data_IF_013204909765
#
_entry.id   IF_013204909765
#
_cell.length_a   1.000
_cell.length_b   1.000
_cell.length_c   1.000
_cell.angle_alpha   90.00
_cell.angle_beta   90.00
_cell.angle_gamma   90.00
#
_symmetry.space_group_name_H-M   'P 1'
#
loop_
_entity.id
_entity.type
_entity.pdbx_description
1 polymer ?
#
# COMPACT_ATOMS: atom_id res chain seq x y z
N UNK A 1 76.81 -28.35 17.24
CA UNK A 1 75.88 -28.32 16.22
C UNK A 1 74.76 -28.23 16.98
N UNK A 2 73.94 -27.02 16.10
CA UNK A 2 72.65 -26.41 16.77
C UNK A 2 71.26 -27.12 15.55
N UNK A 3 70.16 -27.78 16.35
CA UNK A 3 69.36 -28.83 15.79
C UNK A 3 68.22 -27.83 16.53
N UNK A 4 67.92 -26.41 15.83
CA UNK A 4 66.53 -25.77 16.10
C UNK A 4 65.97 -24.86 15.48
N UNK A 5 65.65 -24.01 14.15
CA UNK A 5 64.54 -23.75 13.87
C UNK A 5 63.74 -24.63 13.13
N UNK A 6 63.17 -26.10 13.10
CA UNK A 6 62.41 -26.12 11.92
C UNK A 6 60.78 -26.04 12.70
N UNK A 7 60.90 -26.80 13.88
CA UNK A 7 59.41 -26.78 15.02
C UNK A 7 59.13 -25.80 14.59
N UNK A 8 59.17 -24.11 15.57
CA UNK A 8 59.05 -22.94 15.59
C UNK A 8 57.79 -22.33 14.15
N UNK A 9 58.51 -22.96 12.89
CA UNK A 9 57.99 -22.30 11.56
C UNK A 9 56.60 -23.02 11.49
N UNK A 10 56.45 -24.45 11.96
CA UNK A 10 55.33 -25.62 11.71
C UNK A 10 54.15 -24.94 12.82
N UNK A 11 54.67 -25.23 14.10
CA UNK A 11 53.13 -24.03 14.79
C UNK A 11 52.89 -22.69 14.36
N UNK A 12 53.46 -22.04 13.81
CA UNK A 12 53.42 -20.36 13.38
C UNK A 12 52.15 -20.62 12.35
N UNK A 13 52.67 -21.70 10.99
CA UNK A 13 52.01 -21.93 9.92
C UNK A 13 50.76 -22.92 10.58
N UNK A 14 50.18 -24.04 11.54
CA UNK A 14 49.25 -24.19 12.25
C UNK A 14 48.07 -23.13 12.84
N UNK A 15 48.86 -22.65 13.67
CA UNK A 15 48.03 -21.18 14.68
C UNK A 15 47.45 -19.87 13.35
N UNK A 16 48.05 -19.76 12.65
CA UNK A 16 47.36 -18.58 11.04
C UNK A 16 46.44 -19.90 10.68
N UNK A 17 46.46 -20.90 10.30
CA UNK A 17 45.59 -21.75 9.25
C UNK A 17 44.11 -21.92 10.15
N UNK A 18 44.58 -22.17 11.71
CA UNK A 18 43.42 -22.45 12.42
C UNK A 18 42.49 -20.81 12.97
N UNK A 19 43.35 -20.12 12.95
CA UNK A 19 43.00 -18.58 13.16
C UNK A 19 42.17 -18.25 11.85
N UNK A 20 42.63 -18.45 10.80
CA UNK A 20 41.95 -17.94 9.23
C UNK A 20 40.52 -18.83 9.05
N UNK A 21 40.57 -20.06 9.66
CA UNK A 21 39.04 -20.73 9.43
C UNK A 21 38.17 -20.11 10.31
N UNK A 22 38.75 -19.77 11.35
CA UNK A 22 37.62 -19.12 12.48
C UNK A 22 36.90 -17.93 12.16
N UNK A 23 37.56 -17.06 11.33
CA UNK A 23 37.74 -15.50 10.66
C UNK A 23 36.00 -15.89 9.83
N UNK A 24 36.19 -16.88 9.04
CA UNK A 24 35.45 -17.32 7.59
C UNK A 24 33.94 -17.64 8.31
N UNK A 25 33.44 -18.18 9.87
CA UNK A 25 32.62 -18.79 10.22
C UNK A 25 31.37 -17.49 11.19
N UNK A 26 31.63 -16.70 11.23
CA UNK A 26 31.18 -15.25 11.31
C UNK A 26 30.36 -14.54 10.49
N UNK A 27 29.81 -14.66 9.43
CA UNK A 27 28.89 -13.76 8.57
C UNK A 27 27.81 -14.96 7.87
N UNK A 28 27.24 -15.82 8.54
CA UNK A 28 25.93 -16.28 8.65
C UNK A 28 25.23 -15.70 9.55
N UNK A 29 24.66 -14.07 8.92
CA UNK A 29 23.50 -13.73 9.43
C UNK A 29 22.86 -14.63 9.33
N UNK A 30 21.84 -15.55 10.15
CA UNK A 30 20.51 -15.97 9.62
C UNK A 30 19.86 -14.64 9.31
N UNK A 31 19.34 -14.46 8.18
CA UNK A 31 18.62 -13.70 7.66
C UNK A 31 17.05 -14.60 8.34
N UNK A 32 16.48 -13.73 9.85
CA UNK A 32 14.93 -13.95 9.87
C UNK A 32 14.41 -14.50 8.54
N UNK A 33 13.86 -15.63 8.64
CA UNK A 33 13.35 -16.22 7.52
C UNK A 33 11.76 -15.35 7.84
N UNK A 34 11.49 -14.59 7.08
CA UNK A 34 10.11 -13.97 6.53
C UNK A 34 9.17 -15.09 6.79
N UNK A 35 8.00 -14.93 7.58
CA UNK A 35 7.07 -15.94 8.15
C UNK A 35 5.70 -15.67 7.04
N UNK A 36 5.89 -15.98 5.81
CA UNK A 36 4.30 -15.41 5.13
C UNK A 36 3.00 -15.78 5.63
N UNK A 37 2.11 -14.92 5.14
CA UNK A 37 0.76 -15.86 5.59
C UNK A 37 0.05 -17.01 4.95
N UNK A 38 -0.41 -18.05 5.44
CA UNK A 38 -0.86 -18.89 4.65
C UNK A 38 -1.62 -18.64 3.58
N UNK A 39 -1.37 -19.21 2.42
CA UNK A 39 -2.02 -18.84 1.08
C UNK A 39 -3.51 -19.41 1.17
N UNK A 40 -4.85 -18.76 1.04
CA UNK A 40 -6.41 -19.20 0.67
C UNK A 40 -6.51 -20.91 -0.36
N UNK A 41 -7.50 -21.33 -0.55
CA UNK A 41 -7.39 -22.04 -1.80
C UNK A 41 -7.33 -21.96 -3.08
N UNK A 42 -7.43 -22.37 -4.15
CA UNK A 42 -7.07 -21.76 -5.46
C UNK A 42 -5.51 -22.18 -6.10
N UNK A 43 -4.53 -21.73 -5.09
CA UNK A 43 -3.14 -21.61 -5.28
C UNK A 43 -2.93 -23.11 -5.55
N UNK A 44 -2.60 -23.58 -7.30
CA UNK A 44 -1.66 -24.66 -7.49
C UNK A 44 -0.65 -25.01 -6.84
N UNK A 45 0.35 -25.91 -7.51
CA UNK A 45 1.57 -26.09 -7.05
C UNK A 45 2.72 -25.52 -7.72
N UNK A 46 3.68 -24.86 -7.17
CA UNK A 46 4.61 -24.16 -7.25
C UNK A 46 5.58 -24.90 -8.16
N UNK A 47 6.10 -24.57 -9.54
CA UNK A 47 6.67 -24.62 -10.53
C UNK A 47 7.88 -24.21 -10.53
N UNK A 48 9.26 -24.83 -10.54
CA UNK A 48 10.51 -24.04 -10.60
C UNK A 48 11.20 -23.99 -11.72
N UNK A 49 10.44 -24.18 -13.01
CA UNK A 49 10.75 -23.97 -14.39
C UNK A 49 10.92 -22.53 -14.62
N UNK A 50 11.33 -22.66 -15.63
CA UNK A 50 12.40 -21.10 -16.02
C UNK A 50 11.18 -20.47 -16.57
N UNK A 51 11.20 -18.79 -16.47
CA UNK A 51 9.76 -18.14 -16.82
C UNK A 51 9.34 -18.60 -18.51
N UNK A 52 10.57 -18.79 -19.23
CA UNK A 52 10.15 -18.95 -20.85
C UNK A 52 10.62 -17.26 -21.87
N UNK A 53 10.82 -16.66 -20.55
CA UNK A 53 11.21 -14.91 -21.25
C UNK A 53 12.53 -14.41 -20.31
N UNK A 54 12.91 -13.61 -20.57
CA UNK A 54 14.32 -13.08 -19.42
C UNK A 54 13.57 -12.73 -18.01
N UNK A 55 13.98 -13.23 -17.28
CA UNK A 55 13.52 -12.66 -16.20
C UNK A 55 13.00 -11.05 -16.15
N UNK A 56 14.61 -10.36 -16.50
CA UNK A 56 14.68 -8.84 -16.25
C UNK A 56 13.73 -8.39 -16.87
N UNK A 57 13.24 -8.99 -18.05
CA UNK A 57 11.88 -8.31 -19.70
C UNK A 57 10.73 -8.41 -18.54
N UNK A 58 10.31 -9.58 -17.55
CA UNK A 58 9.26 -9.61 -16.89
C UNK A 58 8.83 -8.41 -15.64
N UNK A 59 10.11 -8.02 -15.07
CA UNK A 59 10.44 -7.28 -13.81
C UNK A 59 10.02 -6.11 -14.82
N UNK A 60 10.65 -5.66 -16.08
CA UNK A 60 10.39 -4.35 -16.63
C UNK A 60 9.25 -3.90 -16.83
N UNK A 61 8.49 -5.01 -17.08
CA UNK A 61 7.10 -4.94 -18.00
C UNK A 61 5.98 -4.66 -16.52
N UNK A 62 6.12 -5.49 -15.27
CA UNK A 62 5.28 -5.93 -14.72
C UNK A 62 5.19 -3.94 -13.85
N UNK A 63 6.94 -4.04 -13.85
CA UNK A 63 7.10 -2.42 -12.89
C UNK A 63 6.31 -1.05 -13.47
N UNK A 64 6.58 -1.27 -14.60
CA UNK A 64 6.09 -0.23 -15.62
C UNK A 64 4.89 -0.48 -15.25
N UNK A 65 3.69 -1.44 -15.52
CA UNK A 65 2.15 -1.74 -15.36
C UNK A 65 1.89 -0.93 -13.86
N UNK A 66 2.86 -1.56 -12.75
CA UNK A 66 2.16 -1.43 -11.32
C UNK A 66 2.69 0.70 -11.97
N UNK A 67 3.61 1.21 -12.05
CA UNK A 67 3.58 2.52 -12.17
C UNK A 67 2.43 3.37 -13.05
N UNK A 68 2.01 2.78 -14.06
CA UNK A 68 0.14 2.84 -14.89
C UNK A 68 -0.96 2.89 -13.94
N UNK A 69 -1.18 1.67 -12.70
CA UNK A 69 -1.95 1.41 -11.93
C UNK A 69 -1.57 2.30 -10.84
N UNK A 70 -0.77 3.05 -9.79
CA UNK A 70 -0.64 3.80 -9.06
C UNK A 70 -1.30 5.17 -9.89
N UNK A 71 -1.34 5.57 -10.61
CA UNK A 71 -1.22 6.99 -11.72
C UNK A 71 -2.91 6.59 -11.84
N UNK A 72 -3.73 5.44 -12.43
CA UNK A 72 -4.86 5.38 -12.87
C UNK A 72 -5.98 5.35 -11.61
N UNK A 73 -5.09 4.91 -9.98
CA UNK A 73 -5.75 4.87 -8.67
C UNK A 73 -6.19 6.03 -8.02
N UNK A 74 -5.20 7.09 -8.59
CA UNK A 74 -5.72 8.44 -8.33
C UNK A 74 -6.94 9.19 -9.36
N UNK A 75 -7.70 8.20 -10.05
CA UNK A 75 -8.14 8.74 -10.95
C UNK A 75 -9.66 7.87 -10.56
N UNK A 76 -9.66 6.98 -9.23
CA UNK A 76 -10.60 6.04 -9.41
C UNK A 76 -10.87 7.19 -7.62
N UNK A 77 -12.52 6.94 -7.69
CA UNK A 77 -13.16 6.75 -5.93
C UNK A 77 -13.32 4.90 -6.11
N UNK A 78 -13.28 4.39 -4.44
CA UNK A 78 -13.44 3.54 -4.14
C UNK A 78 -14.22 3.73 -2.34
N UNK A 79 -14.46 2.87 -1.70
CA UNK A 79 -14.61 2.65 -0.47
C UNK A 79 -14.01 1.77 0.21
N UNK A 80 -13.46 2.28 1.06
CA UNK A 80 -12.20 1.43 2.14
C UNK A 80 -12.82 0.74 3.22
N UNK A 81 -13.45 0.09 3.78
CA UNK A 81 -13.54 -0.85 4.74
C UNK A 81 -12.20 -1.51 5.64
N UNK A 82 -12.03 -1.01 7.29
CA UNK A 82 -11.20 -1.58 7.74
C UNK A 82 -11.13 -2.37 8.71
N UNK A 83 -11.05 -3.60 9.58
CA UNK A 83 -11.20 -3.85 10.57
C UNK A 83 -9.89 -4.35 10.95
N UNK A 84 -9.50 -4.06 12.61
CA UNK A 84 -8.35 -4.23 13.01
C UNK A 84 -9.08 -5.51 14.50
N UNK A 85 -8.30 -6.22 14.56
CA UNK A 85 -8.91 -7.23 15.56
C UNK A 85 -8.36 -7.45 17.03
N UNK A 86 -8.04 -7.76 18.05
CA UNK A 86 -7.24 -8.40 19.03
C UNK A 86 -8.29 -9.62 19.26
N UNK A 87 -7.15 -10.56 19.43
CA UNK A 87 -8.34 -11.92 19.21
C UNK A 87 -7.67 -12.72 21.03
N UNK A 88 -8.70 -13.54 21.37
CA UNK A 88 -8.30 -14.15 22.65
C UNK A 88 -7.81 -15.51 22.66
N UNK A 89 -7.24 -16.11 23.61
CA UNK A 89 -6.68 -17.30 23.67
C UNK A 89 -7.66 -18.31 23.04
N UNK A 90 -9.17 -18.38 23.24
CA UNK A 90 -10.25 -18.97 22.46
C UNK A 90 -10.42 -18.60 21.18
N UNK A 91 -9.54 -18.09 20.89
CA UNK A 91 -9.74 -17.64 19.41
C UNK A 91 -10.73 -16.94 19.03
N UNK A 92 -11.33 -15.59 19.74
CA UNK A 92 -12.43 -15.37 19.70
C UNK A 92 -11.91 -13.50 19.61
N UNK A 93 -12.91 -12.56 18.98
CA UNK A 93 -12.13 -11.60 19.16
C UNK A 93 -12.96 -10.94 20.52
N UNK A 94 -11.82 -9.64 21.02
CA UNK A 94 -11.80 -9.35 22.27
C UNK A 94 -11.78 -7.56 22.36
N UNK A 95 -11.56 -7.23 21.40
CA UNK A 95 -11.39 -5.95 20.93
C UNK A 95 -11.11 -5.65 19.31
N UNK A 96 -11.76 -4.90 18.91
CA UNK A 96 -11.63 -4.15 17.61
C UNK A 96 -11.50 -2.50 17.41
N UNK A 97 -11.15 -2.23 16.52
CA UNK A 97 -11.54 -0.99 15.31
C UNK A 97 -11.99 -1.31 14.26
N UNK A 98 -12.85 -0.35 13.92
CA UNK A 98 -13.82 -0.86 12.76
C UNK A 98 -13.91 0.69 12.14
N UNK A 99 -13.51 0.90 10.85
CA UNK A 99 -14.19 2.20 9.90
C UNK A 99 -14.08 1.79 8.27
N UNK A 100 -15.28 2.57 8.38
CA UNK A 100 -15.47 2.14 6.80
C UNK A 100 -15.40 3.65 5.68
N UNK A 101 -14.63 4.26 5.24
CA UNK A 101 -14.37 5.42 4.42
C UNK A 101 -14.94 5.40 3.13
N UNK A 102 -15.15 6.42 2.48
CA UNK A 102 -15.65 6.86 1.29
C UNK A 102 -14.34 7.45 0.54
N UNK A 103 -13.66 6.98 -0.48
CA UNK A 103 -12.13 7.87 -0.92
C UNK A 103 -13.03 8.81 -2.44
N UNK A 104 -12.85 9.22 -2.11
CA UNK A 104 -13.49 10.12 -3.46
C UNK A 104 -12.64 11.69 -3.43
N UNK A 105 -13.12 12.88 -4.59
CA UNK A 105 -12.49 13.85 -5.05
C UNK A 105 -13.54 15.60 -4.44
N UNK A 106 -12.96 16.28 -3.69
CA UNK A 106 -13.71 17.34 -3.95
C UNK A 106 -14.06 18.37 -5.32
N UNK A 107 -14.47 19.84 -5.26
CA UNK A 107 -14.53 20.10 -5.90
C UNK A 107 -13.78 20.78 -7.52
N UNK A 108 -12.48 20.90 -6.13
CA UNK A 108 -11.28 21.16 -6.91
C UNK A 108 -10.02 20.02 -7.16
N UNK A 109 -11.12 18.79 -7.49
CA UNK A 109 -10.27 17.69 -7.65
C UNK A 109 -9.03 17.40 -6.35
N UNK A 110 -8.88 17.61 -5.23
CA UNK A 110 -8.43 17.17 -4.17
C UNK A 110 -9.31 16.05 -3.24
N UNK A 111 -8.01 14.93 -3.73
CA UNK A 111 -8.79 13.60 -2.50
C UNK A 111 -9.21 14.02 -1.39
N UNK A 112 -10.30 13.45 -1.16
CA UNK A 112 -11.13 13.30 0.01
C UNK A 112 -11.38 11.78 0.50
N UNK A 113 -11.26 12.38 2.08
CA UNK A 113 -11.83 11.09 2.43
C UNK A 113 -13.11 11.54 3.57
N UNK A 114 -13.89 10.90 3.00
CA UNK A 114 -15.04 10.70 4.21
C UNK A 114 -15.59 9.21 4.63
N UNK A 115 -15.48 9.51 6.19
CA UNK A 115 -16.07 8.10 7.08
C UNK A 115 -17.31 8.27 7.01
N UNK A 116 -17.63 7.10 6.81
CA UNK A 116 -18.96 6.38 6.55
C UNK A 116 -19.28 6.03 7.76
N UNK A 117 -19.15 5.19 8.12
CA UNK A 117 -19.14 4.41 9.74
C UNK A 117 -18.23 4.30 10.35
N UNK A 118 -17.78 4.14 11.56
CA UNK A 118 -16.78 4.43 13.00
C UNK A 118 -17.18 4.17 14.18
N UNK A 119 -17.90 2.73 14.68
CA UNK A 119 -17.85 2.53 15.94
C UNK A 119 -17.19 3.01 17.07
N UNK A 120 -17.44 2.76 18.17
CA UNK A 120 -16.58 3.31 18.91
C UNK A 120 -15.20 1.55 18.73
N UNK A 121 -14.09 2.59 19.56
CA UNK A 121 -13.36 1.89 19.66
C UNK A 121 -12.86 0.81 20.41
N UNK A 122 -12.78 -0.62 20.44
CA UNK A 122 -12.51 -1.37 21.92
C UNK A 122 -11.74 -2.18 22.16
N UNK A 123 -10.08 -1.54 21.32
CA UNK A 123 -9.17 -1.99 21.47
C UNK A 123 -8.71 -1.79 22.71
N UNK A 124 -8.42 -3.04 23.82
CA UNK A 124 -7.89 -2.62 25.07
C UNK A 124 -6.47 -2.94 25.15
N UNK A 125 -5.60 -4.08 24.73
CA UNK A 125 -4.48 -4.98 24.82
C UNK A 125 -3.74 -4.01 23.82
N UNK A 126 -4.14 -3.15 22.86
CA UNK A 126 -3.00 -2.36 21.56
C UNK A 126 -3.78 -1.02 21.64
N UNK A 127 -3.07 0.06 20.85
CA UNK A 127 -3.21 1.25 20.64
C UNK A 127 -2.89 1.58 18.98
N UNK A 128 -3.75 2.08 17.96
CA UNK A 128 -3.00 2.20 17.24
C UNK A 128 -2.23 3.61 17.16
N UNK A 129 -1.40 3.93 16.42
CA UNK A 129 -0.66 4.87 16.02
C UNK A 129 -1.04 5.49 14.49
N UNK A 130 -0.40 7.02 14.40
CA UNK A 130 -0.48 7.07 13.11
C UNK A 130 0.62 6.87 12.16
N UNK A 131 1.53 5.59 12.48
CA UNK A 131 2.16 4.87 11.75
C UNK A 131 1.33 3.41 10.92
N UNK A 132 0.28 3.53 12.28
CA UNK A 132 -0.31 1.96 11.52
C UNK A 132 -1.39 2.06 10.77
N UNK A 133 -1.97 3.30 10.94
CA UNK A 133 -2.97 4.04 10.14
C UNK A 133 -2.34 4.63 8.72
N UNK A 134 -0.82 4.93 8.17
CA UNK A 134 -0.14 4.89 6.89
C UNK A 134 0.25 3.90 6.66
N UNK A 135 0.26 2.56 7.18
CA UNK A 135 0.53 1.13 6.50
C UNK A 135 -0.98 1.05 6.12
N UNK A 136 -1.88 0.62 6.83
CA UNK A 136 -3.23 0.69 6.26
C UNK A 136 -3.64 1.41 5.01
N UNK A 137 -3.18 2.39 5.06
CA UNK A 137 -3.80 3.56 3.75
C UNK A 137 -2.42 3.28 2.22
N UNK A 138 -1.89 3.45 2.61
CA UNK A 138 -0.47 3.56 1.73
C UNK A 138 0.19 2.12 1.57
N UNK A 139 0.61 0.99 2.34
CA UNK A 139 1.79 0.07 2.21
C UNK A 139 0.83 -1.17 2.28
N UNK A 140 -0.28 -1.78 2.80
CA UNK A 140 -1.04 -3.26 2.33
C UNK A 140 -1.25 -2.90 0.73
N UNK A 141 -1.86 -2.09 0.46
CA UNK A 141 -2.17 -2.21 -1.38
C UNK A 141 -0.58 -1.87 -1.80
N UNK A 142 0.77 -2.84 -1.69
CA UNK A 142 1.80 -2.47 -1.87
C UNK A 142 1.46 -2.66 -3.75
N UNK A 143 2.52 -1.64 -3.77
CA UNK A 143 2.81 -1.30 -5.75
C UNK A 143 4.30 -1.08 -5.80
N UNK A 144 4.93 -1.83 -6.56
CA UNK A 144 6.17 -2.04 -7.17
C UNK A 144 6.37 -0.94 -8.45
N UNK A 145 6.72 0.21 -8.11
CA UNK A 145 6.84 0.87 -9.69
C UNK A 145 7.81 0.84 -10.01
N UNK A 146 8.22 1.40 -11.56
CA UNK A 146 9.86 1.47 -12.19
C UNK A 146 10.62 2.08 -11.24
N UNK A 147 10.33 3.03 -10.65
CA UNK A 147 10.95 4.31 -9.92
C UNK A 147 11.42 3.55 -8.38
N UNK A 148 10.75 2.54 -7.91
CA UNK A 148 10.63 1.90 -6.23
C UNK A 148 11.38 0.87 -6.23
N UNK A 149 11.48 -0.38 -7.62
CA UNK A 149 12.25 -1.35 -7.75
C UNK A 149 13.85 -1.67 -7.61
N UNK A 150 14.22 -0.13 -8.14
CA UNK A 150 15.67 -0.21 -8.01
C UNK A 150 15.88 -0.49 -6.02
N UNK A 151 15.41 -0.46 -5.21
CA UNK A 151 15.36 0.01 -3.89
C UNK A 151 15.35 -1.71 -3.31
N UNK A 152 15.04 -2.59 -4.37
CA UNK A 152 14.25 -4.06 -4.25
C UNK A 152 15.46 -5.21 -4.67
N UNK A 153 16.06 -6.17 -4.07
CA UNK A 153 16.26 -7.43 -4.70
C UNK A 153 14.62 -7.88 -4.79
N UNK A 154 14.61 -8.14 -6.46
CA UNK A 154 13.21 -9.17 -7.02
C UNK A 154 14.12 -10.18 -7.35
N UNK A 155 13.27 -11.18 -7.15
CA UNK A 155 13.98 -12.81 -7.67
C UNK A 155 12.94 -13.63 -7.97
N UNK A 156 13.39 -13.89 -8.91
CA UNK A 156 12.49 -15.21 -9.69
C UNK A 156 12.16 -16.31 -9.05
N UNK A 157 11.10 -17.13 -8.85
CA UNK A 157 10.93 -18.03 -7.68
C UNK A 157 10.43 -19.87 -8.61
N UNK A 158 9.38 -19.56 -9.86
CA UNK A 158 8.68 -20.38 -10.29
C UNK A 158 7.77 -20.00 -10.54
N UNK A 159 6.72 -20.80 -11.08
CA UNK A 159 5.22 -20.49 -11.69
C UNK A 159 4.24 -20.94 -10.69
N UNK A 160 3.07 -20.42 -10.78
CA UNK A 160 2.12 -21.13 -10.11
C UNK A 160 0.71 -20.38 -10.51
N UNK A 161 -0.73 -21.19 -10.49
CA UNK A 161 -1.55 -21.05 -11.29
C UNK A 161 -2.15 -21.00 -9.65
N UNK A 162 -2.74 -19.44 -10.25
CA UNK A 162 -4.23 -18.97 -9.05
C UNK A 162 -5.73 -18.90 -9.71
N UNK A 163 -5.95 -20.09 -9.36
CA UNK A 163 -7.67 -20.39 -9.67
C UNK A 163 -7.08 -20.46 -11.39
N UNK A 164 -7.87 -19.16 -12.25
CA UNK A 164 -7.76 -19.61 -13.24
C UNK A 164 -6.08 -18.56 -14.02
N UNK A 165 -5.89 -18.09 -13.26
CA UNK A 165 -5.22 -17.32 -14.07
C UNK A 165 -3.33 -17.72 -13.74
N UNK A 166 -2.75 -18.19 -14.96
CA UNK A 166 -1.46 -18.56 -14.68
C UNK A 166 -0.28 -17.24 -14.12
N UNK A 167 0.62 -17.21 -13.31
CA UNK A 167 1.50 -16.51 -12.95
C UNK A 167 2.88 -16.93 -12.77
N UNK A 168 3.56 -15.92 -12.68
CA UNK A 168 4.97 -15.76 -12.53
C UNK A 168 4.88 -15.24 -11.02
N UNK A 169 6.29 -16.31 -10.04
CA UNK A 169 6.25 -15.71 -8.75
C UNK A 169 7.61 -15.22 -8.29
N UNK A 170 7.56 -14.04 -7.52
CA UNK A 170 9.03 -13.48 -7.34
C UNK A 170 8.80 -13.39 -5.98
N UNK A 171 10.07 -13.43 -5.08
CA UNK A 171 10.30 -12.82 -4.25
C UNK A 171 11.18 -11.39 -3.78
N UNK A 172 10.35 -10.25 -3.35
CA UNK A 172 10.70 -9.40 -3.29
C UNK A 172 11.00 -9.10 -1.49
N UNK A 173 12.31 -8.14 -1.72
CA UNK A 173 12.95 -7.80 0.08
C UNK A 173 13.50 -6.67 -0.63
N UNK A 174 13.50 -5.35 0.46
CA UNK A 174 14.46 -4.34 0.43
C UNK A 174 15.81 -4.47 0.30
N UNK A 175 16.45 -3.79 -0.47
CA UNK A 175 18.02 -3.77 -0.55
C UNK A 175 18.69 -3.60 0.64
N UNK A 176 18.58 -2.10 1.25
CA UNK A 176 18.89 -1.81 2.60
C UNK A 176 17.64 -1.23 3.08
N UNK A 177 17.53 -1.47 4.44
CA UNK A 177 16.55 -1.13 5.14
C UNK A 177 17.04 0.61 5.92
N UNK A 178 16.85 1.44 5.51
CA UNK A 178 17.03 3.13 5.78
C UNK A 178 15.85 3.12 7.34
N UNK A 179 16.55 4.32 8.02
CA UNK A 179 16.08 4.18 9.59
C UNK A 179 14.96 5.35 9.02
N UNK A 180 13.39 4.72 9.86
CA UNK A 180 12.05 5.76 9.73
C UNK A 180 11.41 5.71 8.59
N UNK A 181 12.07 4.67 7.48
CA UNK A 181 11.33 4.14 6.10
C UNK A 181 11.10 2.64 6.31
N UNK A 182 9.71 2.55 6.01
CA UNK A 182 9.36 0.99 6.38
C UNK A 182 9.33 0.63 4.54
N UNK A 183 9.42 -0.73 4.41
CA UNK A 183 9.44 -1.11 2.96
C UNK A 183 8.54 -2.76 3.18
N UNK A 184 7.97 -3.15 2.05
CA UNK A 184 7.54 -4.70 2.00
C UNK A 184 8.70 -5.23 1.99
N UNK A 185 8.07 -6.06 2.15
CA UNK A 185 8.97 -7.70 2.13
C UNK A 185 8.11 -8.29 1.85
N UNK A 186 8.56 -10.17 0.84
CA UNK A 186 8.17 -11.13 0.80
C UNK A 186 7.61 -11.54 -0.59
N UNK A 187 6.66 -12.35 -0.87
CA UNK A 187 6.26 -12.52 -2.33
C UNK A 187 5.24 -11.95 -2.54
N UNK A 188 5.03 -11.89 -4.50
CA UNK A 188 4.30 -11.13 -5.61
C UNK A 188 4.04 -12.31 -6.53
N UNK A 189 2.52 -12.58 -7.02
CA UNK A 189 2.43 -13.37 -8.26
C UNK A 189 1.77 -12.13 -9.54
N UNK A 190 2.95 -12.22 -9.96
CA UNK A 190 2.20 -11.40 -11.39
C UNK A 190 1.37 -12.31 -12.65
N UNK A 191 0.89 -12.09 -13.27
CA UNK A 191 -0.07 -12.42 -14.18
C UNK A 191 0.66 -12.17 -15.50
N UNK A 192 0.64 -13.75 -16.33
CA UNK A 192 1.75 -14.24 -17.59
C UNK A 192 1.05 -12.69 -18.75
N UNK A 193 -0.46 -12.90 -18.80
CA UNK A 193 -0.65 -12.43 -19.58
C UNK A 193 -0.82 -10.43 -19.52
N UNK A 194 -0.98 -10.65 -18.53
CA UNK A 194 -1.01 -8.79 -18.63
C UNK A 194 -0.10 -8.21 -17.69
N UNK A 195 0.37 -8.77 -17.24
CA UNK A 195 2.04 -8.72 -16.43
C UNK A 195 1.25 -7.31 -15.51
N UNK A 196 0.73 -7.64 -14.56
CA UNK A 196 0.20 -6.89 -13.34
C UNK A 196 0.25 -7.80 -12.22
N UNK A 197 0.58 -7.68 -11.12
CA UNK A 197 0.58 -8.37 -9.82
C UNK A 197 -1.01 -8.01 -9.37
N UNK A 198 -1.22 -9.40 -8.85
CA UNK A 198 -2.26 -9.96 -8.49
C UNK A 198 -2.58 -10.84 -7.21
N UNK A 199 -1.25 -10.83 -6.72
CA UNK A 199 -1.06 -11.52 -5.37
C UNK A 199 -0.34 -10.70 -4.93
N UNK A 200 -0.09 -10.55 -3.24
CA UNK A 200 0.81 -9.88 -2.46
C UNK A 200 1.06 -10.96 -1.15
N UNK A 201 1.96 -11.23 -0.59
CA UNK A 201 2.10 -11.72 0.57
C UNK A 201 3.28 -11.61 1.10
N UNK A 202 3.23 -10.80 2.08
CA UNK A 202 4.45 -10.20 2.98
C UNK A 202 4.26 -9.53 4.14
N UNK A 203 4.88 -8.44 4.44
CA UNK A 203 4.98 -8.34 5.39
C UNK A 203 5.62 -6.59 5.77
N UNK A 204 5.30 -5.61 6.17
CA UNK A 204 6.30 -4.24 6.67
C UNK A 204 7.55 -4.20 7.21
N UNK A 205 8.58 -4.03 6.72
CA UNK A 205 9.90 -4.33 7.45
C UNK A 205 10.70 -2.80 7.09
N UNK A 206 11.14 -2.18 8.79
CA UNK A 206 11.57 -3.07 10.19
C UNK A 206 9.70 -3.40 10.56
N UNK A 207 10.15 -3.83 11.36
CA UNK A 207 9.30 -3.63 12.44
C UNK A 207 9.39 -2.95 13.71
N UNK A 208 9.04 -1.74 14.04
CA UNK A 208 9.42 -0.74 15.14
C UNK A 208 8.73 -2.03 16.92
N UNK A 209 9.62 -1.74 17.61
CA UNK A 209 10.14 -2.88 18.37
C UNK A 209 9.69 -2.30 19.58
N UNK A 210 10.37 -0.92 19.48
CA UNK A 210 10.22 0.16 20.85
C UNK A 210 9.20 -0.18 21.78
N UNK A 211 9.70 -0.13 23.31
CA UNK A 211 8.17 -0.32 24.38
C UNK A 211 7.59 1.03 23.59
N UNK A 212 6.53 0.45 23.94
CA UNK A 212 5.27 1.92 23.65
C UNK A 212 5.38 2.51 22.12
N UNK A 213 6.10 1.99 21.04
CA UNK A 213 5.97 2.38 19.93
C UNK A 213 6.13 1.40 18.83
N UNK A 214 5.79 0.20 19.04
CA UNK A 214 5.40 -1.18 18.60
C UNK A 214 4.49 -1.03 17.66
N UNK A 215 4.66 -1.41 16.55
CA UNK A 215 4.06 -1.32 15.14
C UNK A 215 2.74 -2.61 15.35
N UNK A 216 1.29 -2.72 14.77
CA UNK A 216 0.48 -3.80 14.60
C UNK A 216 0.39 -4.45 13.56
N UNK A 217 1.89 -4.65 12.51
CA UNK A 217 2.15 -4.63 11.29
C UNK A 217 2.08 -6.09 11.61
N UNK A 218 0.92 -7.16 10.92
CA UNK A 218 1.30 -8.98 10.86
C UNK A 218 2.07 -8.91 9.63
N UNK A 219 2.24 -9.88 9.17
CA UNK A 219 2.02 -10.39 7.96
C UNK A 219 0.62 -10.35 7.62
N UNK A 220 1.22 -10.23 6.06
CA UNK A 220 -0.58 -10.00 5.05
C UNK A 220 -0.68 -10.48 3.99
N UNK A 221 -1.74 -10.60 3.46
CA UNK A 221 -1.80 -11.16 1.57
C UNK A 221 -3.11 -10.02 1.41
N UNK A 222 -2.94 -9.60 0.06
CA UNK A 222 -3.84 -9.23 -0.21
C UNK A 222 -3.54 -9.30 -1.58
N UNK A 223 -5.21 -9.86 -1.78
CA UNK A 223 -6.04 -9.77 -3.29
C UNK A 223 -6.02 -8.66 -4.11
N UNK A 224 -6.04 -8.68 -5.45
CA UNK A 224 -6.49 -7.46 -6.40
C UNK A 224 -7.18 -8.76 -7.42
N UNK A 225 -8.15 -7.67 -8.00
CA UNK A 225 -9.27 -8.00 -8.67
C UNK A 225 -9.39 -7.21 -10.19
N UNK A 226 -9.54 -7.31 -11.60
CA UNK A 226 -9.85 -6.68 -12.55
C UNK A 226 -10.67 -6.09 -12.68
N UNK A 227 -10.49 -4.59 -12.27
CA UNK A 227 -11.47 -3.55 -12.50
C UNK A 227 -11.64 -2.69 -13.57
N UNK A 228 -12.74 -2.88 -14.25
CA UNK A 228 -13.29 -2.36 -15.74
C UNK A 228 -12.54 -2.79 -16.58
N UNK A 229 -12.08 -4.20 -16.58
CA UNK A 229 -11.59 -4.89 -17.96
C UNK A 229 -9.82 -4.13 -18.00
N UNK A 230 -9.24 -3.28 -16.87
CA UNK A 230 -8.09 -2.27 -16.74
C UNK A 230 -6.73 -2.68 -16.07
N UNK A 231 -7.17 -2.54 -14.40
CA UNK A 231 -6.37 -2.74 -13.75
C UNK A 231 -6.69 -3.28 -12.73
N UNK A 232 -5.58 -4.25 -12.26
CA UNK A 232 -6.10 -5.08 -11.21
C UNK A 232 -5.94 -4.25 -9.58
N UNK A 233 -6.94 -3.69 -9.55
CA UNK A 233 -7.13 -2.99 -7.89
C UNK A 233 -7.04 -3.99 -6.61
N UNK A 234 -6.55 -3.54 -6.05
CA UNK A 234 -6.89 -4.72 -4.46
C UNK A 234 -8.03 -4.63 -4.04
N UNK A 235 -8.55 -5.72 -3.62
CA UNK A 235 -10.18 -5.48 -3.32
C UNK A 235 -10.06 -6.46 -1.70
N UNK A 236 -9.06 -7.49 -1.28
CA UNK A 236 -8.99 -7.56 0.14
C UNK A 236 -7.70 -7.76 0.30
N UNK A 237 -7.30 -7.39 1.64
CA UNK A 237 -5.88 -8.03 2.63
C UNK A 237 -6.65 -8.17 3.66
N UNK A 238 -6.01 -9.80 3.87
CA UNK A 238 -6.12 -10.11 5.59
C UNK A 238 -4.27 -10.46 5.69
N UNK A 239 -4.39 -9.87 7.25
CA UNK A 239 -3.17 -10.00 7.88
C UNK A 239 -3.58 -11.19 8.85
N UNK A 240 -2.91 -11.89 10.03
CA UNK A 240 -3.05 -12.72 10.94
C UNK A 240 -1.58 -12.81 11.69
N UNK A 241 -1.43 -12.47 12.63
CA UNK A 241 -0.24 -12.78 13.59
C UNK A 241 -0.07 -12.51 15.08
N UNK A 242 0.63 -13.12 15.83
CA UNK A 242 1.21 -12.82 17.52
C UNK A 242 2.48 -11.64 17.11
N UNK A 243 1.80 -10.47 18.41
CA UNK A 243 2.80 -9.97 18.01
C UNK A 243 3.77 -9.52 19.87
N UNK A 244 4.73 -9.15 19.62
CA UNK A 244 5.10 -9.33 20.82
C UNK A 244 5.49 -7.67 21.50
N UNK A 245 4.70 -7.58 22.53
CA UNK A 245 4.62 -6.38 23.55
C UNK A 245 6.08 -6.36 24.56
N UNK A 246 7.08 -5.62 24.02
CA UNK A 246 7.96 -6.02 25.30
C UNK A 246 7.48 -4.74 26.72
N UNK A 247 8.18 -5.39 27.88
CA UNK A 247 7.64 -4.45 28.95
C UNK A 247 8.12 -2.81 29.04
N UNK A 248 7.26 -1.88 29.10
CA UNK A 248 7.71 -0.77 29.55
C UNK A 248 6.71 -0.10 29.90
N UNK A 249 6.99 1.24 30.07
CA UNK A 249 5.64 2.19 30.65
C UNK A 249 4.76 2.18 31.58
N UNK A 250 5.15 1.41 32.54
CA UNK A 250 4.24 0.31 33.61
C UNK A 250 3.16 -0.71 33.06
N UNK A 251 3.78 -1.12 31.83
CA UNK A 251 2.76 -2.39 31.37
C UNK A 251 3.83 -3.51 31.40
N UNK A 252 3.47 -4.53 31.24
CA UNK A 252 4.47 -5.69 31.45
C UNK A 252 4.23 -6.65 29.90
N UNK A 253 5.18 -7.57 29.70
CA UNK A 253 5.66 -7.65 28.52
C UNK A 253 4.64 -8.58 28.26
N UNK A 254 3.88 -8.75 26.61
CA UNK A 254 1.88 -9.26 26.95
C UNK A 254 2.98 -9.95 25.14
N UNK A 255 2.24 -11.00 24.38
CA UNK A 255 2.30 -11.33 23.26
C UNK A 255 -0.01 -10.99 23.20
N UNK A 256 0.40 -10.52 21.70
CA UNK A 256 -1.12 -10.17 21.19
C UNK A 256 -1.40 -10.99 19.78
N UNK A 257 -2.71 -11.79 19.73
CA UNK A 257 -2.92 -12.33 18.48
C UNK A 257 -3.66 -10.95 18.08
N UNK A 258 -3.44 -10.90 16.70
CA UNK A 258 -3.57 -9.70 16.04
C UNK A 258 -4.20 -10.17 14.76
N UNK A 259 -5.43 -9.75 14.31
CA UNK A 259 -5.82 -9.93 12.97
C UNK A 259 -6.37 -8.94 12.29
N UNK A 260 -6.17 -8.75 11.19
CA UNK A 260 -6.31 -7.61 10.54
C UNK A 260 -6.94 -7.92 8.67
N UNK A 261 -8.26 -6.95 8.20
CA UNK A 261 -8.99 -7.00 7.42
C UNK A 261 -9.51 -5.90 6.84
N UNK A 262 -9.06 -5.58 5.22
CA UNK A 262 -9.17 -4.40 4.49
C UNK A 262 -10.05 -5.11 3.44
N UNK A 263 -11.07 -4.58 3.25
CA UNK A 263 -12.01 -4.19 1.97
C UNK A 263 -11.84 -3.25 0.96
N UNK A 264 -12.06 -3.48 0.09
CA UNK A 264 -11.88 -2.29 -1.42
C UNK A 264 -13.37 -2.60 -2.34
N UNK A 265 -14.01 -1.49 -2.21
CA UNK A 265 -15.23 -1.89 -3.35
C UNK A 265 -15.43 -0.75 -3.85
N UNK A 266 -16.83 -0.60 -4.83
CA UNK A 266 -17.24 0.04 -5.54
C UNK A 266 -16.28 1.07 -5.88
N UNK A 267 -15.32 0.52 -6.47
CA UNK A 267 -14.81 1.40 -7.15
C UNK A 267 -15.11 1.94 -8.21
N UNK A 268 -15.24 3.58 -8.61
CA UNK A 268 -15.86 4.16 -9.87
C UNK A 268 -14.67 4.74 -10.77
N UNK A 269 -14.49 4.95 -11.41
CA UNK A 269 -13.34 5.91 -12.39
C UNK A 269 -14.23 7.49 -12.48
N UNK A 270 -13.12 7.82 -11.75
CA UNK A 270 -13.82 9.91 -11.22
C UNK A 270 -13.49 10.71 -13.02
N UNK A 271 -14.28 10.62 -13.49
CA UNK A 271 -14.28 11.81 -14.53
C UNK A 271 -14.85 13.12 -14.37
N UNK A 272 -14.22 14.19 -14.15
CA UNK A 272 -14.30 15.81 -14.23
C UNK A 272 -14.85 16.25 -15.69
N UNK A 273 -16.44 15.95 -15.33
CA UNK A 273 -17.01 16.84 -16.70
C UNK A 273 -17.01 17.99 -16.46
N UNK A 274 -16.20 18.99 -17.19
CA UNK A 274 -16.42 20.26 -17.63
C UNK A 274 -17.95 20.29 -18.89
N UNK A 275 -18.48 20.84 -18.08
CA UNK A 275 -19.78 21.41 -18.52
C UNK A 275 -19.87 22.76 -19.24
N UNK A 276 -19.27 22.83 -20.26
CA UNK A 276 -18.93 24.05 -21.46
C UNK A 276 -20.22 24.71 -21.77
N UNK A 277 -21.49 25.31 -20.89
CA UNK A 277 -22.42 26.34 -21.54
C UNK A 277 -21.62 27.39 -21.80
N UNK A 278 -22.49 27.18 -23.54
CA UNK A 278 -22.53 28.15 -24.12
C UNK A 278 -23.91 28.76 -24.75
N UNK A 279 -24.85 30.18 -24.10
CA UNK A 279 -25.93 30.59 -23.82
C UNK A 279 -27.06 29.42 -23.63
N UNK A 280 -26.27 28.98 -22.41
CA UNK A 280 -27.68 27.87 -21.86
C UNK A 280 -27.79 27.29 -22.19
N UNK A 281 -26.86 26.37 -23.27
CA UNK A 281 -26.65 24.92 -24.23
C UNK A 281 -25.22 24.46 -23.79
N UNK A 282 -25.22 22.90 -23.70
CA UNK A 282 -24.19 22.42 -23.28
C UNK A 282 -23.40 22.04 -24.30
N UNK A 283 -22.36 22.34 -24.57
CA UNK A 283 -21.23 22.66 -25.93
C UNK A 283 -20.30 21.67 -25.22
N UNK A 284 -20.15 20.85 -24.45
CA UNK A 284 -19.24 20.01 -24.01
C UNK A 284 -18.93 18.50 -24.93
N UNK A 285 -17.53 18.33 -25.55
CA UNK A 285 -17.43 17.45 -27.02
C UNK A 285 -18.12 18.13 -28.15
N UNK A 286 -18.23 18.85 -28.62
CA UNK A 286 -19.00 19.45 -29.93
C UNK A 286 -17.23 20.41 -30.71
N UNK A 287 -17.00 19.74 -31.56
CA UNK A 287 -16.07 20.63 -32.39
C UNK A 287 -16.27 22.05 -32.37
N UNK A 288 -15.33 22.52 -32.15
CA UNK A 288 -15.80 24.75 -31.95
C UNK A 288 -15.62 24.49 -33.94
N UNK A 289 -16.79 24.84 -33.99
CA UNK A 289 -16.94 25.68 -35.59
C UNK A 289 -16.79 27.46 -35.81
N UNK A 290 -15.80 27.34 -36.31
CA UNK A 290 -15.38 28.89 -35.80
C UNK A 290 -16.73 29.86 -36.64
N UNK A 291 -17.06 31.06 -35.89
CA UNK A 291 -18.44 31.67 -36.38
C UNK A 291 -18.07 32.21 -37.97
N UNK A 292 -18.92 32.37 -38.95
CA UNK A 292 -18.54 33.02 -40.12
C UNK A 292 -18.69 34.44 -40.14
N UNK A 293 -17.38 34.77 -40.48
CA UNK A 293 -17.21 36.29 -40.56
C UNK A 293 -18.15 37.01 -41.38
N UNK A 294 -19.21 37.58 -40.32
CA UNK A 294 -19.97 38.86 -41.49
C UNK A 294 -21.54 38.85 -41.25
N UNK A 295 -22.31 39.40 -39.91
CA UNK A 295 -23.05 40.40 -40.25
C UNK A 295 -23.12 41.71 -39.06
N UNK A 296 -22.96 42.55 -39.76
CA UNK A 296 -22.59 44.03 -39.10
C UNK A 296 -24.05 44.45 -37.93
N UNK A 297 -23.65 45.07 -37.07
CA UNK A 297 -24.61 45.14 -35.80
C UNK A 297 -25.55 46.74 -36.13
N UNK A 298 -27.14 46.50 -36.42
CA UNK A 298 -27.60 47.76 -36.18
C UNK A 298 -27.40 48.61 -34.74
N UNK A 299 -27.81 49.99 -34.43
CA UNK A 299 -27.19 50.29 -33.31
C UNK A 299 -28.72 50.97 -32.70
N UNK A 300 -28.68 50.88 -31.36
CA UNK A 300 -29.58 51.78 -30.65
C UNK A 300 -30.78 50.92 -30.24
N UNK A 301 -31.14 50.72 -29.06
CA UNK A 301 -32.40 50.77 -27.53
C UNK A 301 -31.60 50.97 -26.58
N UNK A 302 -32.49 51.95 -26.09
CA UNK A 302 -32.44 52.49 -24.48
C UNK A 302 -32.37 51.76 -23.28
N UNK A 303 -31.71 51.73 -22.20
CA UNK A 303 -31.76 51.06 -20.88
C UNK A 303 -32.37 51.73 -20.15
N UNK A 304 -33.44 51.13 -19.33
CA UNK A 304 -34.30 52.04 -18.64
C UNK A 304 -33.50 51.54 -17.37
N UNK A 305 -33.76 52.25 -16.22
CA UNK A 305 -32.67 52.29 -15.15
C UNK A 305 -33.30 51.57 -14.24
N UNK A 306 -32.57 50.58 -13.17
CA UNK A 306 -32.44 49.85 -11.78
C UNK A 306 -33.10 50.26 -10.39
N UNK A 307 -34.01 49.89 -10.32
CA UNK A 307 -34.59 50.51 -9.33
C UNK A 307 -33.42 50.09 -7.97
N UNK A 308 -33.08 51.24 -6.72
CA UNK A 308 -32.22 50.84 -5.64
C UNK A 308 -33.27 50.06 -4.50
N UNK A 309 -32.30 49.51 -3.88
CA UNK A 309 -32.84 48.33 -2.58
C UNK A 309 -32.72 49.44 -1.19
N UNK A 310 -34.17 48.78 -0.42
CA UNK A 310 -34.03 49.99 0.72
C UNK A 310 -33.42 49.61 1.50
N UNK A 311 -32.86 50.95 2.27
CA UNK A 311 -31.82 50.46 3.83
C UNK A 311 -32.33 50.11 4.91
N UNK A 312 -31.45 49.22 5.54
CA UNK A 312 -31.42 47.99 6.64
C UNK A 312 -32.18 48.92 7.63
N UNK A 313 -32.99 48.41 8.49
CA UNK A 313 -33.39 48.81 9.99
C UNK A 313 -32.28 48.20 11.04
N UNK A 314 -31.35 48.83 12.16
CA UNK A 314 -30.64 48.11 13.17
C UNK A 314 -31.73 48.12 14.17
N UNK A 315 -31.85 46.95 15.00
CA UNK A 315 -32.21 46.28 16.20
C UNK A 315 -31.14 46.31 17.27
N UNK A 316 -31.32 47.06 18.80
CA UNK A 316 -30.60 47.40 19.53
C UNK A 316 -30.68 46.20 20.25
N UNK A 317 -29.73 46.07 21.47
CA UNK A 317 -29.04 44.83 21.88
C UNK A 317 -30.10 44.40 23.32
N UNK A 318 -30.08 43.15 23.52
CA UNK A 318 -30.47 42.79 24.62
C UNK A 318 -29.48 42.75 26.14
N UNK A 319 -29.86 43.48 27.05
CA UNK A 319 -29.19 43.18 28.02
C UNK A 319 -29.64 41.89 29.03
N UNK A 320 -28.46 41.70 29.68
CA UNK A 320 -28.26 40.08 30.63
C UNK A 320 -28.94 40.29 32.39
N UNK A 321 -29.41 38.84 32.29
CA UNK A 321 -29.86 38.67 33.62
C UNK A 321 -29.22 37.17 33.71
#
# INVERSE_FOLDING_TARGET
MSFAPVCRLRQAVITAFVLLTFFSALTLRAQASYTSMPLDEGFGALDQSQPGIPVQQIITEFTAKEAVFRRALDNYTWTRSVRVQTIDDDGKPDGQYYQVTDIGYDSDEHRIERVLDAPANTLTRVMMSPADFEDIEERLPFVLTTEDAPQYDISYVGKQKIDDIDTWVFDVKPKVIEKKHRYFQGRIWVDQKEHQIVVTNGKNVPDDVRPGHEDLSTPFVTYRQLVDGKYWFPVYTHGDGVLHFAAGHGYLSQDVHMRETLKYTNYHEFHTSIRVLYQGQDITGKPQTSPPAGSQQPAGQTQPASPTPPASQTSPPAKPQ
#
